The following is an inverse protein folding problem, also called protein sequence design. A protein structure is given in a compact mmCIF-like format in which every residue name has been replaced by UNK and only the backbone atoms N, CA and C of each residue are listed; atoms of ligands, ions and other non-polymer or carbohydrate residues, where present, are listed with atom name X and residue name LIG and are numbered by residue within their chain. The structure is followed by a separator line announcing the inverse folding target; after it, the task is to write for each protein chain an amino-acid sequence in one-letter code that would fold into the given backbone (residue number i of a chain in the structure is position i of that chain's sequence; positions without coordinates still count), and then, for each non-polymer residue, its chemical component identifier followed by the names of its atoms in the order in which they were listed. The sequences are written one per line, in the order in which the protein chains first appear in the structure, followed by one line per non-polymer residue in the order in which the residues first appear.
data_IF_516021554359
#
_entry.id   IF_516021554359
#
_cell.length_a   1.000
_cell.length_b   1.000
_cell.length_c   1.000
_cell.angle_alpha   90.00
_cell.angle_beta   90.00
_cell.angle_gamma   90.00
#
_symmetry.space_group_name_H-M   'P 1'
#
loop_
_entity.id
_entity.type
_entity.pdbx_description
1 polymer ?
#
# COMPACT_ATOMS: atom_id res chain seq x y z
N UNK A 1 20.41 26.40 -10.75
CA UNK A 1 19.71 25.96 -10.14
C UNK A 1 18.61 27.07 -10.02
N UNK A 2 17.09 26.72 -10.25
CA UNK A 2 16.12 27.84 -10.20
C UNK A 2 15.59 27.75 -8.57
N UNK A 3 15.89 29.19 -8.13
CA UNK A 3 15.09 28.74 -6.31
C UNK A 3 13.53 28.83 -6.42
N UNK A 4 13.30 27.63 -6.18
CA UNK A 4 11.56 27.17 -6.39
C UNK A 4 11.18 28.35 -4.78
N UNK A 5 11.47 28.21 -3.96
CA UNK A 5 11.56 28.93 -2.52
C UNK A 5 12.36 30.13 -2.09
N UNK A 6 11.92 31.06 -1.66
CA UNK A 6 13.26 32.19 -1.03
C UNK A 6 13.52 32.10 0.39
N UNK A 7 11.67 31.13 1.26
CA UNK A 7 12.60 30.43 2.78
C UNK A 7 13.50 29.07 2.49
N UNK A 8 14.19 28.56 3.03
CA UNK A 8 14.82 27.40 3.20
C UNK A 8 14.32 26.70 3.61
N UNK A 9 13.76 26.89 5.08
CA UNK A 9 12.37 25.70 5.41
C UNK A 9 11.29 25.30 4.60
N UNK A 10 10.87 26.22 3.62
CA UNK A 10 9.97 25.53 2.25
C UNK A 10 10.64 25.17 1.40
N UNK A 11 11.77 25.74 1.20
CA UNK A 11 13.01 24.82 0.35
C UNK A 11 12.97 23.78 0.44
N UNK A 12 13.42 23.50 1.73
CA UNK A 12 13.77 21.85 2.01
C UNK A 12 12.56 21.24 2.36
N UNK A 13 11.39 21.39 2.20
CA UNK A 13 10.15 20.71 2.32
C UNK A 13 9.73 20.15 0.90
N UNK A 14 9.52 21.74 -0.06
CA UNK A 14 9.28 20.74 -1.55
C UNK A 14 10.37 19.86 -1.96
N UNK A 15 11.85 20.21 -1.41
CA UNK A 15 12.68 18.76 -2.03
C UNK A 15 12.53 17.57 -1.28
N UNK A 16 11.95 17.43 -0.25
CA UNK A 16 11.34 16.69 0.11
C UNK A 16 10.21 15.38 -1.41
N UNK A 17 9.42 16.52 -1.83
CA UNK A 17 8.70 15.99 -2.36
C UNK A 17 8.48 17.26 -3.87
N UNK A 18 9.33 16.44 -4.45
CA UNK A 18 9.71 17.42 -5.95
C UNK A 18 8.39 16.73 -6.75
N UNK A 19 8.06 17.72 -7.69
CA UNK A 19 7.01 18.18 -8.35
C UNK A 19 8.05 17.96 -9.86
N UNK A 20 7.62 17.40 -11.01
CA UNK A 20 7.90 17.30 -12.26
C UNK A 20 6.90 16.81 -13.26
N UNK A 21 7.19 18.68 -14.11
CA UNK A 21 6.68 17.99 -15.43
C UNK A 21 7.01 17.17 -16.17
N UNK A 22 5.57 16.28 -16.99
CA UNK A 22 6.09 14.99 -17.84
C UNK A 22 6.22 16.07 -19.23
N UNK A 23 7.55 16.07 -19.44
CA UNK A 23 7.90 16.33 -21.02
C UNK A 23 6.64 16.02 -22.11
N UNK A 24 6.41 16.69 -22.99
CA UNK A 24 5.25 15.80 -24.64
C UNK A 24 6.14 15.52 -25.15
N UNK A 25 7.26 15.22 -25.36
CA UNK A 25 8.50 14.59 -26.40
C UNK A 25 9.57 14.15 -25.54
N UNK A 26 9.94 13.53 -25.92
CA UNK A 26 11.29 13.01 -24.74
C UNK A 26 11.59 11.84 -23.66
N UNK A 27 12.21 12.04 -22.97
CA UNK A 27 11.84 11.78 -21.38
C UNK A 27 12.67 12.36 -20.67
N UNK A 28 12.26 12.80 -18.99
CA UNK A 28 12.66 13.11 -18.17
C UNK A 28 13.78 12.55 -17.27
N UNK A 29 14.91 12.92 -17.09
CA UNK A 29 16.02 12.60 -16.49
C UNK A 29 15.39 12.50 -15.01
N UNK A 30 14.99 13.54 -14.52
CA UNK A 30 14.35 13.82 -13.04
C UNK A 30 13.55 12.58 -12.67
N UNK A 31 12.02 12.18 -13.44
CA UNK A 31 11.02 11.60 -13.47
C UNK A 31 12.20 10.13 -13.41
N UNK A 32 12.57 9.62 -14.41
CA UNK A 32 13.92 8.76 -14.70
C UNK A 32 14.56 8.30 -13.65
N UNK A 33 15.26 8.79 -13.09
CA UNK A 33 16.23 9.12 -11.63
C UNK A 33 15.02 8.90 -10.34
N UNK A 34 13.87 9.51 -10.17
CA UNK A 34 12.83 9.19 -9.07
C UNK A 34 12.29 8.08 -9.34
N UNK A 35 11.83 7.48 -10.89
CA UNK A 35 11.43 6.05 -10.74
C UNK A 35 12.80 4.92 -10.40
N UNK A 36 13.61 5.56 -11.13
CA UNK A 36 14.70 4.06 -10.81
C UNK A 36 15.63 4.20 -9.56
N UNK A 37 14.84 5.39 -8.21
CA UNK A 37 15.25 5.46 -7.24
C UNK A 37 15.06 4.33 -6.26
N UNK A 38 15.64 3.70 -5.56
CA UNK A 38 15.90 2.43 -4.41
C UNK A 38 14.95 3.20 -3.47
N UNK A 39 14.71 4.62 -3.06
CA UNK A 39 13.21 4.89 -2.48
C UNK A 39 13.66 6.62 -2.18
N UNK A 40 12.02 7.13 -2.13
CA UNK A 40 11.40 8.53 -2.48
C UNK A 40 10.59 8.53 -3.01
N UNK A 41 9.97 10.09 -2.80
CA UNK A 41 8.55 9.64 -3.49
C UNK A 41 8.79 11.63 -3.88
N UNK A 42 7.71 11.81 -4.88
CA UNK A 42 7.99 12.19 -6.16
C UNK A 42 6.51 12.57 -6.19
N UNK A 43 5.99 13.76 -7.43
CA UNK A 43 4.81 13.85 -8.22
C UNK A 43 5.22 14.41 -9.94
N UNK A 44 4.94 13.65 -10.59
CA UNK A 44 4.28 13.80 -11.70
C UNK A 44 3.11 14.58 -12.36
N UNK A 45 3.19 15.47 -13.31
CA UNK A 45 2.36 16.74 -13.08
C UNK A 45 2.23 16.45 -15.05
N UNK A 46 1.03 15.46 -14.98
CA UNK A 46 1.17 15.33 -16.87
C UNK A 46 -0.37 16.09 -17.32
N UNK A 47 -0.71 16.30 -18.86
CA UNK A 47 -2.01 16.91 -19.35
C UNK A 47 -2.71 16.05 -18.93
N UNK A 48 -2.54 14.73 -18.08
CA UNK A 48 -3.76 14.13 -17.99
C UNK A 48 -4.23 13.26 -16.32
N UNK A 49 -3.16 14.29 -15.72
CA UNK A 49 -3.36 14.63 -13.95
C UNK A 49 -2.40 14.41 -13.51
N UNK A 50 -1.78 13.89 -12.15
CA UNK A 50 -0.75 14.45 -11.16
C UNK A 50 -0.69 12.74 -10.72
N UNK A 51 0.32 12.30 -10.73
CA UNK A 51 0.82 10.65 -10.38
C UNK A 51 1.92 11.29 -9.04
N UNK A 52 1.38 10.24 -8.10
CA UNK A 52 2.34 10.00 -6.94
C UNK A 52 3.32 8.95 -7.52
N UNK A 53 4.54 9.01 -7.31
CA UNK A 53 5.62 8.13 -7.71
C UNK A 53 6.06 7.92 -6.29
N UNK A 54 6.18 7.22 -5.59
CA UNK A 54 6.54 6.23 -4.33
C UNK A 54 7.33 5.14 -4.86
N UNK A 55 8.82 5.22 -4.15
CA UNK A 55 9.77 4.37 -4.11
C UNK A 55 9.99 3.74 -2.91
N UNK A 56 9.41 2.43 -2.41
CA UNK A 56 10.20 1.90 -1.63
C UNK A 56 11.42 0.82 -1.46
N UNK A 57 12.14 -0.11 -0.83
CA UNK A 57 12.68 -1.01 -1.47
C UNK A 57 12.17 -2.28 -2.17
N UNK A 58 11.11 -2.39 -0.92
CA UNK A 58 9.91 -3.19 -1.31
C UNK A 58 8.67 -3.22 -1.75
N UNK A 59 8.41 -1.58 -2.26
CA UNK A 59 7.65 -1.33 -3.14
C UNK A 59 7.68 0.03 -4.24
N UNK A 60 7.51 -0.28 -5.95
CA UNK A 60 7.61 0.82 -6.44
C UNK A 60 5.89 0.49 -6.72
N UNK A 61 5.20 2.65 -6.53
CA UNK A 61 4.37 2.75 -6.88
C UNK A 61 3.64 3.86 -7.36
N UNK A 62 3.39 3.76 -8.45
CA UNK A 62 3.13 5.30 -9.50
C UNK A 62 1.31 5.34 -9.53
N UNK A 63 0.70 6.19 -8.15
CA UNK A 63 -0.52 6.23 -8.38
C UNK A 63 -1.40 7.50 -8.90
N UNK A 64 -2.21 7.38 -9.22
CA UNK A 64 -2.90 8.64 -9.62
C UNK A 64 -3.43 9.42 -8.38
N UNK A 65 -3.09 10.81 -8.37
CA UNK A 65 -3.65 11.59 -6.90
C UNK A 65 -5.05 12.39 -7.54
N UNK A 66 -5.29 12.89 -9.05
CA UNK A 66 -6.04 13.67 -9.33
C UNK A 66 -7.01 13.22 -10.21
N UNK A 67 -8.36 13.23 -10.39
CA UNK A 67 -8.67 13.27 -11.83
C UNK A 67 -8.26 14.27 -12.77
N UNK A 68 -8.49 13.91 -14.09
CA UNK A 68 -7.31 15.23 -15.46
C UNK A 68 -8.33 15.80 -15.25
N UNK A 69 -6.90 16.98 -15.47
CA UNK A 69 -6.84 18.18 -15.45
C UNK A 69 -7.88 18.98 -16.57
N UNK A 70 -8.35 19.51 -15.84
CA UNK A 70 -9.10 20.51 -16.67
C UNK A 70 -9.14 22.03 -17.65
N UNK A 71 -7.83 21.38 -17.71
CA UNK A 71 -6.72 22.57 -18.77
C UNK A 71 -6.02 22.33 -19.02
N UNK A 72 -5.60 23.02 -20.46
CA UNK A 72 -4.67 22.64 -21.16
C UNK A 72 -2.90 22.79 -20.80
N UNK A 73 -2.17 21.61 -21.03
CA UNK A 73 -0.82 21.43 -20.24
C UNK A 73 -0.08 21.39 -21.27
N UNK A 74 0.76 21.96 -21.96
CA UNK A 74 1.92 21.39 -22.79
C UNK A 74 2.73 20.16 -22.55
N UNK A 75 2.01 19.68 -21.62
CA UNK A 75 2.84 18.40 -21.12
C UNK A 75 2.96 17.22 -21.74
N UNK A 76 3.16 16.19 -21.04
CA UNK A 76 2.91 14.72 -21.58
C UNK A 76 1.93 14.05 -20.38
N UNK A 77 1.37 12.31 -21.34
CA UNK A 77 0.70 11.78 -20.13
C UNK A 77 1.73 11.45 -19.16
N UNK A 78 1.09 11.37 -17.53
CA UNK A 78 1.38 10.81 -16.36
C UNK A 78 1.98 9.12 -16.69
N UNK A 79 1.18 8.74 -17.80
CA UNK A 79 1.34 6.81 -17.82
C UNK A 79 0.57 6.62 -17.23
N UNK A 80 -0.01 4.91 -16.87
CA UNK A 80 -0.62 4.01 -16.46
C UNK A 80 -0.37 3.74 -14.96
N UNK A 81 -0.55 3.93 -14.05
CA UNK A 81 -0.74 3.41 -12.50
C UNK A 81 -0.19 1.78 -12.64
N UNK A 82 1.00 2.16 -11.59
CA UNK A 82 1.59 0.70 -11.21
C UNK A 82 1.91 0.82 -9.86
N UNK A 83 1.71 -0.57 -9.39
CA UNK A 83 2.14 -0.97 -8.02
C UNK A 83 2.68 -2.53 -8.33
N UNK A 84 4.20 -2.39 -8.09
CA UNK A 84 4.74 -3.83 -8.13
C UNK A 84 5.49 -3.66 -6.31
N UNK A 85 5.04 -5.19 -5.80
CA UNK A 85 6.10 -5.33 -4.77
C UNK A 85 7.63 -6.17 -5.47
N UNK A 86 8.78 -4.99 -4.61
CA UNK A 86 9.65 -5.32 -5.29
C UNK A 86 10.64 -6.69 -4.51
N UNK A 87 9.89 -6.87 -3.32
CA UNK A 87 10.29 -8.24 -2.56
C UNK A 87 9.53 -9.48 -2.80
N UNK A 88 8.56 -8.87 -3.95
CA UNK A 88 7.70 -10.40 -4.01
C UNK A 88 6.02 -10.67 -3.29
N UNK A 89 5.70 -11.52 -3.06
CA UNK A 89 4.67 -12.04 -2.33
C UNK A 89 5.33 -12.99 -1.25
N UNK A 90 4.40 -12.30 -0.33
CA UNK A 90 4.82 -12.82 1.37
C UNK A 90 4.48 -14.76 1.32
N UNK A 91 5.48 -15.66 1.61
CA UNK A 91 5.17 -16.73 1.78
C UNK A 91 3.82 -16.58 2.91
N UNK A 92 2.92 -18.12 1.69
CA UNK A 92 1.89 -18.17 2.66
C UNK A 92 2.12 -18.97 3.98
N UNK A 93 3.17 -19.73 4.38
CA UNK A 93 3.08 -20.44 5.41
C UNK A 93 3.14 -19.27 6.95
N UNK A 94 4.00 -18.12 5.98
CA UNK A 94 3.91 -16.45 7.55
C UNK A 94 2.12 -16.52 7.84
N UNK A 95 1.14 -16.56 6.74
CA UNK A 95 -0.19 -16.12 6.99
C UNK A 95 -0.56 -17.80 7.77
N UNK A 96 -0.70 -18.44 7.59
CA UNK A 96 -0.45 -20.22 8.47
C UNK A 96 -0.20 -19.49 10.37
N UNK A 97 1.26 -19.01 9.73
CA UNK A 97 1.78 -18.76 11.68
C UNK A 97 1.45 -18.05 12.56
N UNK A 98 0.47 -16.92 11.54
CA UNK A 98 -0.24 -15.82 11.54
C UNK A 98 -1.54 -15.85 12.30
N UNK A 99 -2.76 -17.01 11.58
CA UNK A 99 -3.76 -17.74 11.52
C UNK A 99 -3.81 -18.41 12.94
N UNK A 100 -2.94 -18.86 13.17
CA UNK A 100 -2.78 -20.03 14.52
C UNK A 100 -2.79 -19.08 15.76
N UNK A 101 -1.54 -18.12 15.76
CA UNK A 101 -1.61 -17.20 16.49
C UNK A 101 -2.61 -16.40 16.80
N UNK A 102 -3.76 -15.84 16.13
CA UNK A 102 -4.52 -14.96 16.49
C UNK A 102 -6.14 -15.89 16.66
N UNK A 103 -5.71 -16.94 16.28
CA UNK A 103 -6.71 -18.32 16.88
C UNK A 103 -6.58 -18.47 18.35
N UNK A 104 -5.16 -18.65 18.78
CA UNK A 104 -4.87 -18.38 19.72
C UNK A 104 -5.10 -17.48 20.98
N UNK A 105 -5.05 -16.44 20.91
CA UNK A 105 -5.90 -14.55 21.30
C UNK A 105 -7.24 -14.57 21.52
N UNK A 106 -7.90 -15.48 21.12
CA UNK A 106 -9.28 -15.58 20.88
C UNK A 106 -9.79 -15.44 22.69
N UNK A 107 -10.52 -14.18 22.87
CA UNK A 107 -11.69 -13.98 22.21
C UNK A 107 -10.92 -12.37 21.53
N UNK A 108 -9.68 -12.30 21.96
CA UNK A 108 -9.25 -10.74 22.21
C UNK A 108 -8.57 -10.70 20.73
N UNK A 109 -8.24 -9.31 20.38
CA UNK A 109 -7.82 -8.81 19.20
C UNK A 109 -6.26 -9.45 19.47
N UNK A 110 -5.55 -9.40 18.31
CA UNK A 110 -4.16 -9.52 18.13
C UNK A 110 -3.74 -8.74 16.96
N UNK A 111 -1.85 -9.06 17.36
CA UNK A 111 -1.88 -8.24 15.89
C UNK A 111 -0.52 -8.94 15.43
N UNK A 112 0.47 -8.49 14.07
CA UNK A 112 1.40 -9.22 13.65
C UNK A 112 2.07 -8.44 12.63
N UNK A 113 3.32 -8.78 12.43
CA UNK A 113 3.67 -7.59 11.12
C UNK A 113 4.58 -8.73 10.21
N UNK A 114 4.74 -8.19 9.01
CA UNK A 114 5.59 -9.07 7.92
C UNK A 114 6.91 -7.87 8.23
N UNK A 115 7.60 -8.26 8.26
CA UNK A 115 9.29 -7.42 7.92
C UNK A 115 9.45 -8.55 6.76
N UNK A 116 10.62 -7.73 6.08
CA UNK A 116 11.25 -8.04 5.11
C UNK A 116 13.08 -7.32 5.04
N UNK A 117 13.72 -8.23 4.75
CA UNK A 117 14.90 -8.27 5.22
C UNK A 117 15.46 -7.85 3.50
N UNK A 118 16.02 -6.96 2.95
CA UNK A 118 16.69 -6.24 1.58
C UNK A 118 17.91 -7.01 1.50
N UNK A 119 18.75 -7.53 2.51
CA UNK A 119 20.03 -8.08 1.86
C UNK A 119 19.61 -9.61 1.49
N UNK A 120 19.00 -10.38 2.07
CA UNK A 120 18.68 -11.81 2.14
C UNK A 120 17.59 -12.03 1.20
N UNK A 121 16.88 -11.21 1.08
CA UNK A 121 15.50 -11.24 0.27
C UNK A 121 14.58 -12.02 1.09
N UNK A 122 14.61 -12.45 2.43
CA UNK A 122 13.98 -13.19 3.42
C UNK A 122 12.35 -12.34 4.10
N UNK A 123 11.52 -12.74 4.21
CA UNK A 123 10.28 -12.87 4.99
C UNK A 123 10.58 -12.76 6.17
N UNK A 124 9.80 -12.58 7.56
CA UNK A 124 9.88 -12.99 9.11
C UNK A 124 8.32 -12.19 9.33
N UNK A 125 7.88 -13.32 10.64
CA UNK A 125 6.48 -12.64 11.23
C UNK A 125 7.19 -12.17 12.57
N UNK A 126 6.80 -11.09 12.83
CA UNK A 126 7.24 -10.47 14.30
C UNK A 126 5.59 -10.25 14.74
N UNK A 127 5.36 -10.55 16.26
CA UNK A 127 4.48 -10.25 16.93
C UNK A 127 4.81 -9.62 17.90
N UNK A 128 4.00 -8.33 18.40
CA UNK A 128 4.28 -7.37 18.78
C UNK A 128 4.29 -7.22 20.30
N UNK A 129 4.83 -6.55 20.89
CA UNK A 129 4.54 -6.17 22.55
C UNK A 129 3.03 -5.88 22.53
N UNK A 130 1.83 -6.53 22.97
CA UNK A 130 0.39 -5.62 23.26
C UNK A 130 0.31 -5.36 24.24
N UNK A 131 0.27 -3.81 24.64
CA UNK A 131 -0.34 -3.00 25.81
C UNK A 131 -1.72 -3.52 26.33
N UNK A 132 -2.56 -3.72 25.63
CA UNK A 132 -4.17 -3.89 25.75
C UNK A 132 -4.51 -4.34 25.05
N UNK A 133 -5.56 -5.20 25.13
CA UNK A 133 -6.03 -6.30 23.97
C UNK A 133 -7.88 -6.79 25.12
N UNK A 134 -8.61 -6.52 23.76
CA UNK A 134 -9.83 -6.74 24.17
C UNK A 134 -10.21 -7.63 22.71
N UNK A 135 -11.83 -7.72 22.32
CA UNK A 135 -12.40 -8.30 21.72
C UNK A 135 -12.92 -7.09 20.88
N UNK A 136 -12.38 -5.70 20.78
CA UNK A 136 -12.67 -4.78 20.08
C UNK A 136 -11.99 -3.55 20.24
N UNK A 137 -10.52 -4.00 20.47
CA UNK A 137 -9.53 -2.93 20.95
C UNK A 137 -8.43 -3.37 21.25
N UNK A 138 -7.45 -3.22 20.42
CA UNK A 138 -5.82 -3.07 20.57
C UNK A 138 -5.13 -2.46 20.48
N UNK A 139 -4.06 -2.39 21.27
CA UNK A 139 -3.23 -0.95 21.42
C UNK A 139 -1.36 -2.12 21.64
N UNK A 140 -1.00 -1.90 20.67
CA UNK A 140 0.48 -2.69 20.41
C UNK A 140 1.40 -1.48 20.27
N UNK A 141 2.80 -1.83 20.60
CA UNK A 141 4.01 -1.67 20.13
C UNK A 141 4.40 -2.05 18.76
N UNK A 142 4.68 -1.15 17.79
CA UNK A 142 5.27 -1.55 16.71
C UNK A 142 6.47 -1.94 16.51
N UNK A 143 7.06 -3.42 15.98
CA UNK A 143 8.80 -3.64 16.15
C UNK A 143 9.48 -2.41 15.32
N UNK A 144 10.54 -1.98 16.08
CA UNK A 144 11.66 -1.23 16.06
C UNK A 144 12.40 -2.06 14.13
N UNK A 145 12.44 -1.76 13.34
CA UNK A 145 12.88 -1.96 11.99
C UNK A 145 14.40 -2.07 12.58
N UNK A 146 15.40 -2.83 12.59
CA UNK A 146 16.74 -2.82 12.43
C UNK A 146 17.60 -2.42 10.84
N UNK A 147 18.77 -1.64 10.92
CA UNK A 147 18.85 -1.26 9.20
C UNK A 147 18.67 -2.34 8.45
N UNK A 148 18.47 -2.47 7.27
CA UNK A 148 17.88 -3.54 6.01
C UNK A 148 16.33 -4.50 6.05
N UNK A 149 15.87 -4.27 7.59
CA UNK A 149 15.03 -4.80 7.33
C UNK A 149 13.54 -3.49 7.26
N UNK A 150 12.20 -4.21 6.79
CA UNK A 150 11.15 -2.80 6.21
C UNK A 150 10.00 -3.69 6.80
N UNK A 151 9.12 -3.00 7.22
CA UNK A 151 7.58 -3.17 7.12
C UNK A 151 7.49 -3.39 5.53
N UNK A 152 6.25 -4.32 5.84
CA UNK A 152 5.97 -4.54 4.41
C UNK A 152 4.37 -4.93 5.24
N UNK A 153 3.89 -5.58 5.90
CA UNK A 153 2.00 -5.49 5.99
C UNK A 153 2.36 -5.29 7.65
N UNK A 154 1.42 -5.02 8.11
CA UNK A 154 0.92 -4.89 9.37
C UNK A 154 -0.49 -4.91 9.61
N UNK A 155 -0.70 -6.18 10.32
CA UNK A 155 -2.23 -6.85 10.50
C UNK A 155 -2.48 -7.00 11.56
N UNK A 156 -3.66 -6.93 11.77
CA UNK A 156 -4.39 -7.47 13.31
C UNK A 156 -6.04 -8.17 12.66
N UNK A 157 -6.51 -8.53 14.16
CA UNK A 157 -7.39 -9.55 13.97
C UNK A 157 -8.54 -8.91 14.99
N UNK A 158 -9.64 -8.99 14.24
CA UNK A 158 -11.08 -8.54 14.63
C UNK A 158 -11.57 -10.03 15.94
N UNK A 159 -10.85 -10.57 15.56
CA UNK A 159 -11.31 -12.12 16.28
C UNK A 159 -12.76 -12.78 15.67
N UNK A 160 -13.61 -12.72 16.55
CA UNK A 160 -14.83 -13.53 16.19
C UNK A 160 -15.58 -12.40 15.20
N UNK A 161 -15.42 -11.04 14.85
CA UNK A 161 -16.05 -10.34 14.41
C UNK A 161 -15.78 -10.35 12.73
N UNK A 162 -16.31 -9.61 11.97
CA UNK A 162 -16.01 -9.09 10.54
C UNK A 162 -14.73 -8.54 10.55
N UNK A 163 -13.76 -8.46 8.96
CA UNK A 163 -12.71 -7.81 8.54
C UNK A 163 -13.44 -6.41 7.95
N UNK A 164 -12.94 -5.41 8.47
CA UNK A 164 -13.08 -4.02 7.95
C UNK A 164 -11.99 -3.32 8.93
N UNK A 165 -12.51 -2.23 8.40
CA UNK A 165 -11.00 -0.96 8.85
C UNK A 165 -12.43 0.32 10.04
N UNK A 166 -11.76 0.04 10.72
CA UNK A 166 -12.79 1.68 11.44
C UNK A 166 -11.42 2.78 11.44
N UNK A 167 -12.38 3.67 11.78
CA UNK A 167 -11.95 5.31 11.94
C UNK A 167 -10.29 5.37 12.40
N UNK A 168 -10.37 4.44 13.95
CA UNK A 168 -8.97 4.21 14.53
C UNK A 168 -7.66 3.81 13.46
N UNK A 169 -8.10 2.63 12.79
CA UNK A 169 -7.40 2.30 11.83
C UNK A 169 -6.91 3.34 10.67
N UNK A 170 -7.67 3.70 10.19
CA UNK A 170 -7.49 4.96 8.99
C UNK A 170 -6.62 6.06 9.64
N UNK A 171 -6.95 6.83 10.91
CA UNK A 171 -5.78 6.78 12.02
C UNK A 171 -4.59 7.16 11.61
N UNK A 172 -4.41 5.24 12.22
CA UNK A 172 -3.39 5.14 12.20
C UNK A 172 -2.15 4.69 10.92
N UNK A 173 -3.23 4.46 9.62
CA UNK A 173 -2.75 4.44 8.60
C UNK A 173 -2.57 5.01 8.11
N UNK A 174 -2.66 6.68 8.54
CA UNK A 174 -2.64 8.14 7.38
C UNK A 174 -1.31 8.20 7.14
N UNK A 175 -0.32 7.75 7.34
CA UNK A 175 0.93 8.44 7.71
C UNK A 175 1.90 7.35 7.37
N UNK A 176 1.69 6.36 7.01
CA UNK A 176 2.29 4.86 7.30
C UNK A 176 2.41 4.42 5.02
N UNK A 177 3.44 3.92 5.03
CA UNK A 177 3.46 3.01 3.76
C UNK A 177 4.12 1.50 4.00
N UNK A 178 2.64 0.91 4.04
CA UNK A 178 2.72 -0.38 4.06
C UNK A 178 1.23 -0.75 3.73
N UNK A 179 1.29 -2.24 3.53
CA UNK A 179 0.15 -2.94 3.24
C UNK A 179 -0.21 -3.07 4.97
N UNK A 180 -1.99 -2.67 5.03
CA UNK A 180 -2.39 -2.88 6.47
C UNK A 180 -3.56 -4.60 5.89
N UNK A 181 -4.07 -5.01 6.51
CA UNK A 181 -4.70 -6.18 6.66
C UNK A 181 -5.36 -6.50 8.12
N UNK A 182 -6.64 -6.57 7.63
CA UNK A 182 -7.69 -7.07 9.02
C UNK A 182 -7.96 -8.53 8.79
N UNK A 183 -8.15 -9.38 9.46
CA UNK A 183 -8.24 -10.53 9.58
C UNK A 183 -9.71 -10.82 10.79
N UNK A 184 -10.71 -11.34 10.16
CA UNK A 184 -12.09 -11.70 10.81
C UNK A 184 -12.82 -13.09 11.17
N UNK A 185 -13.34 -13.48 11.57
CA UNK A 185 -14.30 -14.31 11.65
C UNK A 185 -13.49 -15.62 11.95
N UNK A 186 -12.23 -15.68 12.60
CA UNK A 186 -11.16 -16.57 12.64
C UNK A 186 -11.90 -17.90 13.46
N UNK A 187 -13.33 -18.16 13.86
CA UNK A 187 -13.72 -19.11 14.78
C UNK A 187 -15.06 -19.48 13.41
N UNK A 188 -14.96 -19.18 12.35
CA UNK A 188 -16.18 -19.93 10.84
C UNK A 188 -15.15 -20.84 10.42
N UNK A 189 -16.06 -21.77 10.52
CA UNK A 189 -15.82 -22.86 9.52
C UNK A 189 -15.42 -23.10 8.23
N UNK A 190 -15.96 -21.92 7.59
CA UNK A 190 -16.09 -21.72 6.13
C UNK A 190 -14.37 -20.72 5.98
N UNK A 191 -13.78 -20.49 6.43
CA UNK A 191 -12.34 -20.06 7.28
C UNK A 191 -12.69 -18.57 7.25
N UNK A 192 -11.52 -17.69 7.56
CA UNK A 192 -11.31 -16.31 8.11
C UNK A 192 -11.80 -15.70 6.69
N UNK A 193 -12.20 -13.85 7.12
CA UNK A 193 -12.32 -13.21 5.62
C UNK A 193 -10.82 -12.03 6.44
N UNK A 194 -10.50 -11.60 4.89
CA UNK A 194 -9.60 -10.73 5.20
C UNK A 194 -9.95 -9.18 4.29
N UNK A 195 -10.13 -8.35 4.77
CA UNK A 195 -9.68 -7.02 4.27
C UNK A 195 -8.52 -6.24 4.20
N UNK A 196 -8.02 -5.81 3.18
CA UNK A 196 -6.90 -4.94 2.69
C UNK A 196 -6.57 -3.98 2.01
N UNK A 197 -5.51 -2.94 2.55
CA UNK A 197 -5.29 -1.70 1.60
C UNK A 197 -3.78 -1.94 1.56
N UNK A 198 -3.77 -1.13 0.77
CA UNK A 198 -2.03 -0.44 0.50
C UNK A 198 -2.09 1.35 0.79
N UNK A 199 -1.39 1.54 2.51
CA UNK A 199 -1.17 2.93 2.66
C UNK A 199 -0.02 3.12 1.76
N UNK A 200 -0.70 4.91 1.33
CA UNK A 200 0.91 5.25 0.51
C UNK A 200 0.41 6.72 0.04
N UNK A 201 1.35 7.68 1.14
CA UNK A 201 1.24 8.89 0.87
C UNK A 201 -0.33 9.65 1.37
N UNK A 202 -0.83 9.34 2.42
CA UNK A 202 -2.31 9.63 3.03
C UNK A 202 -3.18 9.20 2.24
N UNK A 203 -2.68 8.14 1.10
CA UNK A 203 -3.93 7.46 0.59
C UNK A 203 -4.40 6.01 0.78
N UNK A 204 -5.17 5.59 0.86
CA UNK A 204 -5.86 3.99 0.81
C UNK A 204 -5.98 3.58 -0.50
N UNK A 205 -5.37 2.87 -1.14
CA UNK A 205 -5.81 2.11 -2.33
C UNK A 205 -6.16 0.52 -1.85
N UNK A 206 -6.97 0.47 -2.92
CA UNK A 206 -7.15 -1.09 -3.09
C UNK A 206 -6.69 -2.15 -3.04
N UNK A 207 -6.71 -3.09 -2.91
CA UNK A 207 -5.20 -4.27 -3.10
C UNK A 207 -6.09 -5.74 -4.21
N UNK A 208 -5.86 -5.93 -5.10
CA UNK A 208 -6.76 -6.77 -5.55
C UNK A 208 -6.68 -8.11 -5.73
N UNK A 209 -5.65 -8.35 -4.99
CA UNK A 209 -5.67 -10.13 -4.98
C UNK A 209 -4.73 -9.79 -3.12
N UNK A 210 -4.76 -11.25 -2.34
CA UNK A 210 -3.86 -11.82 -0.98
C UNK A 210 -2.49 -11.04 -1.56
N UNK A 211 -1.85 -10.39 -0.96
CA UNK A 211 -0.17 -10.37 -0.74
C UNK A 211 0.72 -11.48 -0.49
N UNK A 212 -0.29 -12.31 0.00
CA UNK A 212 0.37 -13.90 0.09
C UNK A 212 0.56 -14.75 -1.04
N UNK A 213 1.32 -15.35 -1.08
CA UNK A 213 1.69 -16.74 -1.72
C UNK A 213 0.67 -17.58 -1.35
N UNK A 214 0.00 -18.50 -2.80
CA UNK A 214 -0.94 -19.35 -2.06
C UNK A 214 -2.02 -19.09 -1.66
N UNK A 215 -2.47 -17.95 -1.43
CA UNK A 215 -4.04 -17.86 -1.15
C UNK A 215 -4.69 -17.42 -2.21
N UNK A 216 -6.10 -17.72 -1.56
CA UNK A 216 -6.91 -17.16 -2.77
C UNK A 216 -7.18 -16.23 -3.69
N UNK A 217 -7.41 -15.76 -4.64
CA UNK A 217 -8.16 -14.70 -4.92
C UNK A 217 -9.31 -13.87 -4.44
N UNK A 218 -9.90 -14.78 -3.89
CA UNK A 218 -11.35 -14.31 -3.37
C UNK A 218 -11.37 -14.42 -1.79
N UNK A 219 -10.07 -14.22 -1.09
CA UNK A 219 -9.81 -14.45 0.33
C UNK A 219 -10.10 -12.85 0.92
N UNK A 220 -9.52 -12.27 -0.12
CA UNK A 220 -10.09 -10.40 0.03
C UNK A 220 -11.11 -9.68 -0.35
N UNK A 221 -11.90 -9.31 1.39
CA UNK A 221 -12.85 -8.77 0.69
C UNK A 221 -12.51 -7.15 -0.20
N UNK A 222 -13.63 -6.41 -0.62
CA UNK A 222 -13.34 -5.34 -1.49
C UNK A 222 -13.69 -4.46 0.30
N UNK A 223 -12.17 -3.62 0.06
CA UNK A 223 -12.01 -2.62 0.74
C UNK A 223 -13.04 -1.20 0.92
N UNK A 224 -13.21 -0.76 1.75
CA UNK A 224 -13.98 0.59 1.47
C UNK A 224 -12.81 1.79 1.33
N UNK A 225 -12.05 1.64 0.26
CA UNK A 225 -11.20 1.91 -0.53
C UNK A 225 -11.28 3.83 -0.84
N UNK A 226 -10.86 4.83 -0.37
CA UNK A 226 -10.87 5.56 -0.78
C UNK A 226 -10.36 5.83 -2.11
N UNK A 227 -10.82 5.30 -3.24
CA UNK A 227 -10.58 5.47 -4.86
C UNK A 227 -10.73 6.53 -5.49
N UNK A 228 -9.55 7.33 -5.15
CA UNK A 228 -8.81 8.86 -6.00
C UNK A 228 -8.17 8.76 -7.61
N UNK A 229 -8.92 9.00 -8.33
CA UNK A 229 -10.51 9.68 -8.79
C UNK A 229 -11.26 8.35 -9.29
N UNK A 230 -12.20 8.93 -8.53
CA UNK A 230 -13.68 7.61 -8.64
C UNK A 230 -13.61 7.49 -10.07
N UNK A 231 -13.83 5.85 -10.44
CA UNK A 231 -13.83 4.88 -11.40
C UNK A 231 -14.39 5.98 -12.74
N UNK A 232 -13.89 6.47 -13.03
CA UNK A 232 -14.60 6.70 -14.85
C UNK A 232 -14.26 5.74 -15.28
N UNK A 233 -15.71 5.94 -16.40
CA UNK A 233 -15.78 4.32 -17.48
C UNK A 233 -14.49 3.87 -18.48
N UNK A 234 -14.55 3.29 -19.28
CA UNK A 234 -13.59 2.73 -19.71
C UNK A 234 -12.46 3.15 -20.02
N UNK A 235 -11.15 2.10 -20.28
CA UNK A 235 -11.60 0.27 -21.45
C UNK A 235 -10.07 -0.09 -21.09
N UNK A 236 -10.30 -1.23 -21.13
CA UNK A 236 -9.57 -2.51 -21.09
C UNK A 236 -8.13 -2.38 -22.08
N UNK A 237 -7.06 -2.70 -21.62
CA UNK A 237 -5.77 -3.19 -22.56
C UNK A 237 -5.04 -4.68 -22.23
N UNK A 238 -5.08 -5.62 -21.97
CA UNK A 238 -4.25 -6.56 -21.47
C UNK A 238 -3.02 -6.65 -21.69
N UNK A 239 -1.84 -6.73 -20.53
CA UNK A 239 -0.95 -7.34 -20.52
C UNK A 239 -0.32 -7.16 -18.70
N UNK A 240 0.60 -8.56 -18.59
CA UNK A 240 1.13 -8.76 -17.25
C UNK A 240 2.02 -7.83 -16.66
N UNK A 241 0.83 -7.29 -15.88
CA UNK A 241 0.96 -6.10 -14.71
C UNK A 241 0.09 -6.12 -13.71
N UNK A 242 0.00 -5.39 -12.39
CA UNK A 242 -1.28 -5.33 -12.28
C UNK A 242 -2.24 -4.35 -12.38
N UNK A 243 -2.87 -4.76 -13.68
CA UNK A 243 -3.42 -3.92 -14.73
C UNK A 243 -5.05 -3.57 -14.12
N UNK A 244 -5.71 -2.99 -13.88
CA UNK A 244 -6.99 -3.22 -13.22
C UNK A 244 -7.98 -3.39 -14.11
N UNK A 245 -7.83 -4.58 -14.56
CA UNK A 245 -8.99 -5.47 -15.16
C UNK A 245 -8.46 -6.77 -15.50
N UNK A 246 -9.45 -7.40 -14.42
CA UNK A 246 -9.84 -8.77 -14.83
C UNK A 246 -10.76 -8.82 -13.19
N UNK A 247 -12.04 -8.35 -12.84
CA UNK A 247 -12.67 -8.45 -12.53
C UNK A 247 -13.58 -8.93 -13.44
N UNK A 248 -13.90 -10.56 -13.09
CA UNK A 248 -15.36 -11.52 -13.40
C UNK A 248 -14.83 -12.70 -13.34
N UNK A 249 -14.02 -13.30 -12.66
CA UNK A 249 -13.96 -14.44 -11.67
C UNK A 249 -15.00 -14.69 -10.89
N UNK A 250 -16.16 -14.81 -10.85
CA UNK A 250 -17.12 -15.34 -9.75
C UNK A 250 -16.80 -15.97 -9.26
N UNK A 251 -16.57 -15.87 -8.04
CA UNK A 251 -16.66 -16.39 -6.75
C UNK A 251 -18.59 -16.31 -6.53
#
# INVERSE_FOLDING_TARGET
MIMIAEDPTAAALLAVVPCYPVPSSGGSPALDALRGSRAGHGLAVGKDGVMLILRRPWLALDAPVTPPIAAYLPYGSIGSPKADLRCGLIPGEHLAAILDHFRAALPNEAAAFILWNETTNTFAVDFPAIDDATPTRLVYRPPVCEPGWHMVCDIHSHGRGPAYFSATDDADDAHATKISLVIGRLHDPAGPVMAARLCAGGMFLAVPRSPFSGDNPCSLRAPSATIFPPPSTTALSESCSWDAVETERKC
#
